data_IF_920585374193
#
_entry.id   IF_920585374193
#
_cell.length_a   1.000
_cell.length_b   1.000
_cell.length_c   1.000
_cell.angle_alpha   90.00
_cell.angle_beta   90.00
_cell.angle_gamma   90.00
#
_symmetry.space_group_name_H-M   'P 1'
#
loop_
_entity.id
_entity.type
_entity.pdbx_description
1 polymer ?
#
# COMPACT_ATOMS: atom_id res chain seq x y z
N UNK A 1 1.61 11.05 -6.72
CA UNK A 1 0.80 11.43 -8.04
C UNK A 1 -0.10 10.57 -8.34
N UNK A 2 -0.04 9.27 -8.09
CA UNK A 2 -1.37 7.78 -8.34
C UNK A 2 -2.68 8.23 -7.53
N UNK A 3 -2.48 8.37 -6.34
CA UNK A 3 -3.55 8.45 -5.12
C UNK A 3 -4.75 9.43 -5.59
N UNK A 4 -3.70 10.69 -5.88
CA UNK A 4 -4.82 11.99 -6.33
C UNK A 4 -5.45 11.61 -7.34
N UNK A 5 -4.58 11.05 -9.00
CA UNK A 5 -5.38 10.85 -10.05
C UNK A 5 -6.75 10.24 -10.07
N UNK A 6 -6.59 8.77 -8.84
CA UNK A 6 -7.64 7.98 -9.15
C UNK A 6 -8.55 8.86 -7.87
N UNK A 7 -8.75 9.51 -7.51
CA UNK A 7 -9.56 10.54 -6.25
C UNK A 7 -9.13 10.51 -4.87
N UNK A 8 -8.33 9.52 -4.48
CA UNK A 8 -7.56 10.35 -3.39
C UNK A 8 -7.56 11.76 -2.52
N UNK A 9 -7.74 12.12 -1.82
CA UNK A 9 -7.44 13.44 -1.02
C UNK A 9 -6.17 13.27 -0.07
N UNK A 10 -5.41 14.50 -0.31
CA UNK A 10 -4.25 14.79 0.69
C UNK A 10 -5.08 14.57 1.75
N UNK A 11 -6.00 14.52 3.01
CA UNK A 11 -5.77 14.18 3.89
C UNK A 11 -6.01 12.34 3.86
N UNK A 12 -6.76 11.74 3.21
CA UNK A 12 -6.34 10.00 3.05
C UNK A 12 -5.19 9.85 3.25
N UNK A 13 -3.90 9.91 2.33
CA UNK A 13 -2.91 10.04 1.69
C UNK A 13 -1.81 10.20 3.39
N UNK A 14 -2.16 11.26 3.72
CA UNK A 14 -1.42 11.62 5.13
C UNK A 14 -1.76 10.94 6.36
N UNK A 15 -3.13 10.09 6.31
CA UNK A 15 -3.55 8.99 7.33
C UNK A 15 -3.25 7.76 6.86
N UNK A 16 -2.32 7.31 5.09
CA UNK A 16 -2.53 5.96 5.21
C UNK A 16 -1.20 4.98 6.07
N UNK A 17 -0.92 5.69 7.00
CA UNK A 17 -0.25 5.15 8.05
C UNK A 17 -0.71 4.99 9.38
N UNK A 18 -2.09 5.29 9.42
CA UNK A 18 -2.68 5.06 10.40
C UNK A 18 -4.37 5.03 9.92
N UNK A 19 -4.94 4.30 9.23
CA UNK A 19 -6.06 3.85 8.23
C UNK A 19 -6.96 3.80 9.03
N UNK A 20 -6.63 3.13 10.49
CA UNK A 20 -7.63 2.12 11.37
C UNK A 20 -8.23 3.93 11.89
N UNK A 21 -7.96 5.14 11.68
CA UNK A 21 -8.58 6.18 12.10
C UNK A 21 -8.90 7.03 11.06
N UNK A 22 -8.58 6.79 9.97
CA UNK A 22 -9.14 7.50 8.93
C UNK A 22 -10.55 7.81 8.81
N UNK A 23 -11.14 9.19 9.17
CA UNK A 23 -12.90 9.21 9.08
C UNK A 23 -13.95 8.71 7.66
N UNK A 24 -12.63 9.24 6.27
CA UNK A 24 -13.07 8.66 5.19
C UNK A 24 -12.95 7.95 4.58
N UNK A 25 -12.46 6.78 5.18
CA UNK A 25 -11.80 5.48 4.77
C UNK A 25 -13.26 4.61 5.03
N UNK A 26 -13.80 3.66 4.35
CA UNK A 26 -14.75 2.91 4.82
C UNK A 26 -14.31 1.89 5.41
N UNK A 27 -15.13 0.62 5.30
CA UNK A 27 -14.66 -1.20 5.90
C UNK A 27 -13.77 -1.40 4.77
N UNK A 28 -14.15 -1.79 3.91
CA UNK A 28 -13.57 -2.01 2.48
C UNK A 28 -11.99 -1.44 2.35
N UNK A 29 -11.81 -0.07 2.73
CA UNK A 29 -10.69 0.24 2.35
C UNK A 29 -9.48 0.23 3.72
N UNK A 30 -9.84 0.08 5.16
CA UNK A 30 -9.06 -0.47 5.89
C UNK A 30 -9.01 -1.47 5.22
N UNK A 31 -9.88 -2.75 5.19
CA UNK A 31 -9.46 -4.18 5.17
C UNK A 31 -8.13 -4.32 3.99
N UNK A 32 -8.11 -3.47 3.14
CA UNK A 32 -7.55 -3.73 1.96
C UNK A 32 -6.03 -3.18 2.33
N UNK A 33 -6.22 -2.13 2.82
CA UNK A 33 -5.07 -1.40 3.89
C UNK A 33 -4.52 -2.44 4.65
N UNK A 34 -5.03 -2.79 5.72
CA UNK A 34 -4.98 -3.93 6.00
C UNK A 34 -4.10 -5.21 5.62
N UNK A 35 -4.47 -5.43 4.76
CA UNK A 35 -4.18 -6.66 3.57
C UNK A 35 -2.86 -5.95 3.06
N UNK A 36 -2.68 -5.12 2.44
CA UNK A 36 -1.75 -4.24 1.74
C UNK A 36 -0.54 -4.39 2.39
N UNK A 37 -0.55 -4.01 3.85
CA UNK A 37 0.66 -4.15 4.81
C UNK A 37 0.79 -5.14 5.46
N UNK A 38 -0.13 -6.16 5.69
CA UNK A 38 0.16 -7.87 6.06
C UNK A 38 1.51 -8.31 4.76
N UNK A 39 0.76 -8.44 3.79
CA UNK A 39 1.40 -9.02 2.70
C UNK A 39 2.81 -8.39 2.29
N UNK A 40 2.63 -7.45 2.46
CA UNK A 40 4.36 -6.56 2.38
C UNK A 40 5.32 -6.67 3.33
N UNK A 41 4.59 -6.74 4.66
CA UNK A 41 5.71 -6.60 5.55
C UNK A 41 5.86 -8.23 6.52
N UNK A 42 4.97 -9.44 6.40
CA UNK A 42 4.85 -10.26 7.09
C UNK A 42 5.00 -11.23 5.73
N UNK A 43 4.58 -11.06 4.76
CA UNK A 43 4.19 -12.03 3.52
C UNK A 43 3.29 -13.33 3.82
N UNK A 44 2.35 -13.16 5.08
CA UNK A 44 1.52 -14.37 4.80
C UNK A 44 0.16 -13.74 5.57
N UNK A 45 -0.55 -14.18 4.78
CA UNK A 45 -1.99 -14.01 5.15
C UNK A 45 -2.30 -15.40 5.83
N UNK A 46 -3.46 -14.56 6.98
CA UNK A 46 -3.60 -15.67 7.91
C UNK A 46 -5.81 -16.00 7.55
N UNK A 47 -6.00 -17.05 8.03
CA UNK A 47 -7.08 -17.37 7.82
C UNK A 47 -8.38 -16.93 7.86
N UNK A 48 -7.90 -15.61 8.75
CA UNK A 48 -9.52 -15.21 9.69
C UNK A 48 -8.95 -13.75 8.30
N UNK A 49 -7.95 -13.22 8.02
CA UNK A 49 -7.68 -12.41 7.39
C UNK A 49 -8.16 -12.58 5.88
N UNK A 50 -8.15 -13.61 5.51
CA UNK A 50 -8.14 -14.59 4.03
C UNK A 50 -9.94 -14.40 4.31
N UNK A 51 -10.52 -14.99 4.66
CA UNK A 51 -12.27 -14.97 5.20
C UNK A 51 -13.00 -14.30 5.06
N UNK A 52 -12.08 -12.90 6.03
CA UNK A 52 -13.17 -11.66 5.45
C UNK A 52 -12.62 -11.02 4.15
N UNK A 53 -11.67 -11.04 3.51
CA UNK A 53 -11.40 -10.59 2.35
C UNK A 53 -12.14 -11.43 1.31
N UNK A 54 -12.69 -12.79 1.16
CA UNK A 54 -13.50 -13.59 0.11
C UNK A 54 -14.57 -13.20 0.58
N UNK A 55 -14.98 -12.46 1.44
CA UNK A 55 -16.18 -12.52 2.15
C UNK A 55 -16.81 -11.08 1.16
N UNK A 56 -15.95 -10.34 1.10
CA UNK A 56 -15.83 -8.55 0.45
C UNK A 56 -15.73 -8.38 -0.70
N UNK A 57 -14.82 -9.70 -1.43
CA UNK A 57 -14.40 -9.86 -2.74
C UNK A 57 -14.73 -10.65 -3.95
N UNK A 58 -14.66 -10.61 -4.98
CA UNK A 58 -14.88 -11.53 -5.54
C UNK A 58 -13.31 -12.16 -5.74
N UNK A 59 -13.16 -13.90 -6.40
CA UNK A 59 -12.12 -14.31 -6.58
C UNK A 59 -11.18 -13.71 -7.34
N UNK A 60 -11.82 -12.85 -8.60
CA UNK A 60 -10.92 -12.03 -9.58
C UNK A 60 -10.35 -10.86 -8.86
N UNK A 61 -11.34 -10.17 -8.26
CA UNK A 61 -10.56 -9.47 -7.36
C UNK A 61 -9.92 -9.20 -6.28
N UNK A 62 -9.83 -10.31 -5.48
CA UNK A 62 -8.41 -10.27 -4.88
C UNK A 62 -7.43 -10.83 -5.72
N UNK A 63 -7.44 -11.61 -6.78
CA UNK A 63 -6.51 -12.19 -7.85
C UNK A 63 -5.48 -10.68 -8.15
N UNK A 64 -6.68 -9.99 -9.06
CA UNK A 64 -6.28 -8.24 -8.98
C UNK A 64 -5.32 -7.16 -7.69
N UNK A 65 -5.85 -7.57 -6.52
CA UNK A 65 -5.46 -7.16 -5.29
C UNK A 65 -3.90 -7.22 -4.65
N UNK A 66 -3.92 -9.21 -5.18
CA UNK A 66 -2.74 -9.38 -4.86
C UNK A 66 -1.62 -9.17 -5.65
N UNK A 67 -1.84 -9.39 -6.88
CA UNK A 67 -0.60 -8.98 -8.17
C UNK A 67 -0.83 -7.52 -8.12
N UNK A 68 -0.91 -6.56 -7.67
CA UNK A 68 -1.41 -4.97 -7.13
C UNK A 68 0.00 -5.04 -6.69
N UNK A 69 -0.75 -5.68 -4.74
CA UNK A 69 0.35 -5.51 -3.55
C UNK A 69 2.10 -6.34 -3.92
N UNK A 70 1.87 -7.11 -5.06
CA UNK A 70 3.26 -7.91 -5.59
C UNK A 70 4.09 -7.14 -6.51
N UNK A 71 3.44 -6.69 -7.31
CA UNK A 71 3.81 -5.86 -8.49
C UNK A 71 4.63 -3.93 -7.89
N UNK A 72 3.87 -3.95 -6.70
CA UNK A 72 4.78 -2.64 -6.15
C UNK A 72 5.68 -2.78 -5.30
N UNK A 73 5.67 -4.10 -4.77
CA UNK A 73 6.70 -5.33 -3.86
C UNK A 73 8.08 -5.07 -5.10
N UNK A 74 7.88 -5.84 -6.22
CA UNK A 74 8.97 -6.05 -7.43
C UNK A 74 9.33 -4.67 -7.59
N UNK A 75 8.62 -3.74 -8.03
CA UNK A 75 8.93 -2.43 -8.16
C UNK A 75 10.16 -1.49 -7.51
N UNK A 76 9.46 -1.48 -5.89
CA UNK A 76 10.45 -1.34 -5.25
C UNK A 76 12.12 -1.29 -4.49
N UNK A 77 11.80 -3.13 -4.70
CA UNK A 77 12.84 -4.15 -4.86
C UNK A 77 13.94 -3.97 -6.06
N UNK A 78 13.55 -3.19 -6.81
CA UNK A 78 14.23 -3.08 -8.69
C UNK A 78 14.74 -1.29 -7.86
N UNK A 79 14.35 -0.36 -7.77
CA UNK A 79 14.53 0.86 -7.55
C UNK A 79 15.37 1.02 -5.82
N UNK A 80 15.17 0.21 -4.88
CA UNK A 80 16.13 -0.02 -4.07
C UNK A 80 17.45 -0.48 -4.38
N UNK A 81 17.58 -1.79 -5.21
CA UNK A 81 18.36 -2.58 -5.69
C UNK A 81 19.86 -1.22 -6.33
N UNK A 82 19.09 -0.39 -7.11
CA UNK A 82 19.74 0.33 -7.98
C UNK A 82 19.90 2.05 -7.82
N UNK A 83 19.54 2.16 -6.36
CA UNK A 83 19.19 3.32 -5.77
C UNK A 83 18.69 4.80 -6.40
N UNK A 84 17.31 4.18 -7.61
CA UNK A 84 17.12 5.43 -8.38
C UNK A 84 17.13 6.13 -7.64
N UNK A 85 16.99 7.17 -8.47
CA UNK A 85 16.92 8.77 -8.25
C UNK A 85 16.09 9.15 -8.75
N UNK A 86 15.07 10.32 -7.21
CA UNK A 86 13.60 10.71 -7.61
C UNK A 86 13.67 11.72 -8.33
N UNK A 87 12.84 12.02 -9.25
CA UNK A 87 12.63 13.32 -10.10
C UNK A 87 12.37 14.36 -9.37
N UNK A 88 12.52 15.62 -9.79
CA UNK A 88 12.11 17.01 -9.33
C UNK A 88 10.66 16.92 -8.88
N UNK A 89 9.68 16.54 -9.62
CA UNK A 89 8.55 16.44 -9.22
C UNK A 89 7.76 15.39 -8.37
N UNK A 90 8.80 14.23 -8.10
CA UNK A 90 8.90 13.38 -7.14
C UNK A 90 9.15 14.12 -5.70
N UNK A 91 10.17 14.50 -5.78
CA UNK A 91 11.30 15.30 -5.05
C UNK A 91 10.01 16.02 -3.85
N UNK A 92 9.51 17.07 -4.69
CA UNK A 92 8.64 17.96 -4.56
C UNK A 92 7.60 17.74 -3.74
N UNK A 93 7.33 16.21 -3.66
CA UNK A 93 5.94 15.68 -3.06
C UNK A 93 6.37 15.19 -1.78
N UNK A 94 7.52 14.28 -2.16
CA UNK A 94 7.94 13.15 -0.91
C UNK A 94 8.84 13.86 0.34
N UNK A 95 9.40 15.45 0.25
CA UNK A 95 10.27 16.01 0.82
C UNK A 95 11.40 15.53 1.52
N UNK A 96 11.70 14.99 2.40
CA UNK A 96 12.82 14.61 2.58
C UNK A 96 13.04 12.94 2.85
N UNK A 97 11.78 12.18 2.47
CA UNK A 97 11.49 11.07 2.36
C UNK A 97 12.92 10.36 1.49
N UNK A 98 13.54 9.65 2.24
CA UNK A 98 14.82 9.20 1.06
C UNK A 98 14.60 7.60 0.54
N UNK A 99 13.93 7.13 1.01
CA UNK A 99 13.05 5.71 0.14
C UNK A 99 11.54 5.20 1.04
N UNK A 100 11.25 4.66 -0.20
CA UNK A 100 10.33 3.90 0.30
C UNK A 100 10.29 3.24 1.63
N UNK A 101 10.09 3.15 2.80
CA UNK A 101 10.57 2.24 3.89
C UNK A 101 9.94 0.98 3.89
N UNK A 102 10.75 0.12 3.54
CA UNK A 102 10.46 -1.04 4.11
C UNK A 102 10.91 -0.73 5.50
N UNK A 103 10.66 -1.11 6.88
CA UNK A 103 11.19 -1.09 8.18
C UNK A 103 12.13 -1.77 8.12
N UNK A 104 13.28 -1.85 9.01
CA UNK A 104 13.99 -2.94 9.47
C UNK A 104 13.45 -3.96 9.94
N UNK A 105 13.58 -5.22 9.22
CA UNK A 105 13.12 -6.49 10.51
C UNK A 105 13.52 -6.24 11.70
N UNK A 106 12.43 -6.62 12.57
CA UNK A 106 13.24 -6.70 14.02
C UNK A 106 13.99 -8.15 14.31
#
# INVERSE_FOLDING_TARGET
>A
MLGLSVGLTKAEMSMMGDAEHCETFDAKDRLVLRYSETVTRENRVDDALYAELAVNFTQEELVDLALTAAFSSFVNRIHATFRTDLDESTIAQVGDAVTCALPPRR
#
